data_IF_381305192682
#
_entry.id   IF_381305192682
#
_cell.length_a   1.000
_cell.length_b   1.000
_cell.length_c   1.000
_cell.angle_alpha   90.00
_cell.angle_beta   90.00
_cell.angle_gamma   90.00
#
_symmetry.space_group_name_H-M   'P 1'
#
loop_
_entity.id
_entity.type
_entity.pdbx_description
1 polymer ?
#
# COMPACT_ATOMS: atom_id res chain seq x y z
N UNK A 1 18.25 -13.47 -10.77
CA UNK A 1 17.45 -13.04 -10.20
C UNK A 1 16.62 -11.60 -10.49
N UNK A 2 15.94 -11.85 -11.42
CA UNK A 2 14.81 -10.79 -11.66
C UNK A 2 13.72 -11.04 -10.04
N UNK A 3 14.33 -10.02 -9.36
CA UNK A 3 13.11 -9.61 -8.03
C UNK A 3 11.54 -9.08 -8.99
N UNK A 4 11.09 -9.46 -9.69
CA UNK A 4 9.87 -9.28 -10.21
C UNK A 4 8.99 -9.17 -8.20
N UNK A 5 8.39 -7.36 -8.17
CA UNK A 5 7.59 -7.19 -7.11
C UNK A 5 6.52 -8.36 -6.61
N UNK A 6 6.79 -9.13 -5.60
CA UNK A 6 5.87 -10.19 -5.30
C UNK A 6 4.55 -9.51 -5.02
N UNK A 7 3.35 -9.70 -5.66
CA UNK A 7 2.50 -9.09 -5.61
C UNK A 7 1.58 -9.49 -4.61
N UNK A 8 2.35 -10.46 -3.37
CA UNK A 8 2.03 -10.97 -2.37
C UNK A 8 2.76 -10.15 -0.85
N UNK A 9 4.10 -9.58 -1.24
CA UNK A 9 4.28 -8.87 -0.59
C UNK A 9 3.82 -7.27 -0.55
N UNK A 10 3.36 -7.12 -1.69
CA UNK A 10 3.02 -5.75 -1.65
C UNK A 10 1.37 -5.32 -1.20
N UNK A 11 0.67 -6.43 -1.08
CA UNK A 11 -0.18 -6.75 -0.63
C UNK A 11 -0.35 -6.83 0.99
N UNK A 12 0.94 -7.57 1.44
CA UNK A 12 0.96 -7.37 2.97
C UNK A 12 1.60 -5.60 3.33
N UNK A 13 2.15 -5.11 2.15
CA UNK A 13 2.26 -3.61 2.63
C UNK A 13 1.47 -2.81 2.71
N UNK A 14 0.08 -3.43 1.25
CA UNK A 14 -0.93 -2.42 1.64
C UNK A 14 -1.94 -2.48 2.78
N UNK A 15 -1.88 -4.11 3.37
CA UNK A 15 -2.70 -4.04 4.38
C UNK A 15 -1.99 -3.92 6.00
N UNK A 16 -0.99 -3.34 5.75
CA UNK A 16 -0.31 -2.86 6.57
C UNK A 16 -1.07 -1.44 7.39
N UNK A 17 -1.30 -1.50 8.95
CA UNK A 17 -2.07 -0.40 9.13
C UNK A 17 -1.50 0.74 9.17
N UNK A 18 -0.20 1.32 8.67
CA UNK A 18 0.69 2.33 8.88
C UNK A 18 0.43 2.83 7.48
N UNK A 19 0.50 1.83 6.49
CA UNK A 19 0.97 2.19 4.97
C UNK A 19 -0.64 2.73 4.71
N UNK A 20 -1.39 1.83 5.32
CA UNK A 20 -3.45 2.12 5.08
C UNK A 20 -3.64 3.25 5.29
N UNK A 21 -3.10 3.37 6.06
CA UNK A 21 -3.25 5.01 6.59
C UNK A 21 -2.83 6.07 5.94
N UNK A 22 -1.34 5.80 5.69
CA UNK A 22 -0.94 7.08 4.76
C UNK A 22 -1.18 7.14 3.63
N UNK A 23 -1.84 5.50 2.73
CA UNK A 23 -2.16 5.45 1.35
C UNK A 23 -3.71 6.37 1.23
N UNK A 24 -5.01 5.94 2.55
CA UNK A 24 -5.67 6.48 2.57
C UNK A 24 -5.89 8.02 2.74
N UNK A 25 -4.59 8.40 3.34
CA UNK A 25 -4.42 10.27 3.35
C UNK A 25 -4.04 10.31 1.95
N UNK A 26 -3.11 9.81 0.63
CA UNK A 26 -2.93 9.81 -0.47
C UNK A 26 -4.29 9.67 -1.56
N UNK A 27 -5.30 9.09 -1.20
CA UNK A 27 -6.33 8.80 -1.99
C UNK A 27 -7.37 10.01 -2.32
N UNK A 28 -7.18 10.74 -1.25
CA UNK A 28 -7.89 12.22 -1.00
C UNK A 28 -6.97 13.36 -2.07
N UNK A 29 -5.83 12.92 -2.87
CA UNK A 29 -4.93 13.74 -3.08
C UNK A 29 -3.64 13.56 -2.90
N UNK A 30 -2.34 14.79 -3.31
CA UNK A 30 -1.21 14.21 -2.67
C UNK A 30 -0.86 15.18 -1.75
N UNK A 31 -0.41 14.58 -0.94
CA UNK A 31 0.09 14.92 0.33
C UNK A 31 1.85 15.44 0.74
N UNK A 32 2.01 15.84 1.74
CA UNK A 32 3.30 16.68 2.09
C UNK A 32 3.77 15.69 2.85
N UNK A 33 4.98 14.97 2.89
CA UNK A 33 5.73 14.06 3.62
C UNK A 33 5.67 14.71 4.55
N UNK A 34 6.09 15.78 5.34
CA UNK A 34 5.86 16.32 6.81
C UNK A 34 4.56 16.09 7.44
N UNK A 35 3.56 16.05 6.47
CA UNK A 35 2.25 15.88 7.37
C UNK A 35 1.74 14.80 7.29
N UNK A 36 2.18 13.78 6.24
CA UNK A 36 2.02 12.15 6.28
C UNK A 36 2.74 11.86 7.49
N UNK A 37 3.91 12.07 7.83
CA UNK A 37 4.89 11.91 9.20
C UNK A 37 4.09 11.95 10.69
N UNK A 38 3.62 13.54 10.44
CA UNK A 38 3.22 14.05 11.68
C UNK A 38 1.87 12.86 12.19
N UNK A 39 1.08 13.08 10.69
CA UNK A 39 -0.70 12.29 10.97
C UNK A 39 -0.11 10.62 11.47
N UNK A 40 0.41 9.88 11.05
CA UNK A 40 0.89 8.81 11.27
C UNK A 40 1.92 8.54 12.19
N UNK A 41 2.65 9.46 13.39
CA UNK A 41 3.18 9.78 14.26
C UNK A 41 4.78 9.04 14.37
N UNK A 42 5.14 9.24 12.75
CA UNK A 42 6.31 8.57 12.44
C UNK A 42 7.42 9.66 12.03
N UNK A 43 8.71 9.73 11.96
CA UNK A 43 9.43 10.38 10.99
C UNK A 43 9.37 10.31 9.65
N UNK A 44 10.34 11.31 9.07
CA UNK A 44 10.03 11.59 7.91
C UNK A 44 10.90 10.05 7.35
N UNK A 45 11.99 10.37 7.69
CA UNK A 45 12.78 8.61 7.16
C UNK A 45 12.12 7.72 6.98
N UNK A 46 11.26 7.11 8.25
CA UNK A 46 10.73 6.37 8.53
C UNK A 46 9.59 5.95 7.10
N UNK A 47 8.96 7.17 7.63
CA UNK A 47 7.92 7.60 6.45
C UNK A 47 8.22 7.21 4.64
N UNK A 48 9.76 7.76 4.75
CA UNK A 48 10.08 7.58 3.31
C UNK A 48 10.54 6.25 3.07
N UNK A 49 11.10 5.31 4.09
CA UNK A 49 11.90 3.77 3.90
C UNK A 49 10.41 2.87 3.69
N UNK A 50 9.54 2.74 4.63
CA UNK A 50 7.97 2.37 4.23
C UNK A 50 7.73 2.74 2.63
N UNK A 51 7.80 3.95 2.20
CA UNK A 51 6.88 3.88 1.08
C UNK A 51 7.99 4.06 -0.34
N UNK A 52 9.15 3.29 0.46
CA UNK A 52 10.54 3.37 -1.02
C UNK A 52 10.03 1.92 -1.16
N UNK A 53 9.28 1.05 -0.81
CA UNK A 53 9.19 -0.18 -1.61
C UNK A 53 7.84 0.58 -2.91
N UNK A 54 6.79 0.99 -2.34
CA UNK A 54 5.86 1.69 -3.15
C UNK A 54 6.02 2.66 -4.18
N UNK A 55 7.30 3.65 -4.01
CA UNK A 55 7.75 4.01 -4.82
C UNK A 55 8.82 2.89 -6.00
N UNK A 56 9.18 2.24 -5.47
CA UNK A 56 9.52 1.55 -6.41
C UNK A 56 9.36 0.86 -7.36
N UNK A 57 7.65 0.29 -6.97
CA UNK A 57 6.93 -0.66 -7.37
C UNK A 57 6.29 0.68 -8.26
N UNK A 58 5.94 1.62 -8.09
CA UNK A 58 5.86 2.56 -8.87
C UNK A 58 4.17 2.81 -8.72
N UNK A 59 3.87 2.57 -7.01
CA UNK A 59 2.42 2.32 -6.40
C UNK A 59 2.07 4.25 -5.82
N UNK A 60 3.43 4.80 -5.82
CA UNK A 60 3.46 6.14 -4.94
C UNK A 60 4.43 6.73 -5.66
N UNK A 61 3.67 8.05 -6.08
CA UNK A 61 5.46 8.71 -7.00
C UNK A 61 5.35 10.08 -5.92
N UNK A 62 6.60 10.79 -5.67
CA UNK A 62 7.21 11.42 -5.15
C UNK A 62 7.54 12.62 -5.86
N UNK A 63 6.94 13.96 -5.52
CA UNK A 63 6.88 14.96 -6.64
C UNK A 63 7.48 15.93 -5.75
N UNK A 64 8.29 17.08 -6.23
CA UNK A 64 8.80 18.40 -5.61
C UNK A 64 7.79 19.46 -6.15
N UNK A 65 7.40 19.87 -5.31
CA UNK A 65 6.33 21.16 -5.83
C UNK A 65 6.56 22.02 -4.56
N UNK A 66 6.96 23.24 -4.83
CA UNK A 66 7.37 24.51 -4.34
C UNK A 66 8.33 24.50 -3.50
N UNK A 67 9.29 23.21 -3.50
CA UNK A 67 10.36 22.94 -2.58
C UNK A 67 10.56 21.79 -1.15
N UNK A 68 8.64 21.51 -1.69
CA UNK A 68 8.72 20.51 -0.85
C UNK A 68 8.41 19.19 -1.48
N UNK A 69 8.14 18.24 -0.36
CA UNK A 69 7.79 16.54 -0.93
C UNK A 69 6.93 16.36 -0.75
N UNK A 70 6.44 15.95 -2.08
CA UNK A 70 4.86 15.50 -2.05
C UNK A 70 4.72 14.20 -2.32
N UNK A 71 3.71 13.29 -1.96
CA UNK A 71 3.57 12.06 -1.98
C UNK A 71 1.90 11.99 -3.25
N UNK A 72 2.13 11.10 -3.95
CA UNK A 72 0.92 10.60 -4.96
C UNK A 72 0.35 9.57 -4.28
N UNK A 73 -0.42 9.03 -4.60
CA UNK A 73 -0.67 7.64 -4.57
C UNK A 73 -1.38 7.36 -5.87
N UNK A 74 -0.82 6.11 -6.60
CA UNK A 74 -1.52 6.18 -7.62
C UNK A 74 -3.00 4.72 -8.11
N UNK A 75 -3.85 5.44 -7.43
CA UNK A 75 -4.90 4.70 -6.88
C UNK A 75 -5.78 3.61 -8.18
N UNK A 76 -4.96 3.77 -9.64
CA UNK A 76 -5.63 2.98 -10.52
C UNK A 76 -4.42 1.81 -10.34
N UNK A 77 -3.20 1.97 -10.03
CA UNK A 77 -2.63 0.65 -9.89
C UNK A 77 -2.75 -0.25 -8.33
N UNK A 78 -3.11 0.79 -7.51
CA UNK A 78 -3.58 -0.18 -6.40
C UNK A 78 -4.43 -0.85 -6.72
N UNK A 79 -5.84 -0.11 -6.88
CA UNK A 79 -7.18 -1.26 -7.58
C UNK A 79 -7.14 -1.96 -8.44
N UNK A 80 -5.90 -2.01 -9.84
CA UNK A 80 -5.61 -3.23 -10.19
C UNK A 80 -4.43 -4.10 -9.78
N UNK A 81 -4.02 -4.18 -8.57
CA UNK A 81 -3.23 -5.03 -7.65
C UNK A 81 -4.54 -5.92 -6.79
N UNK A 82 -5.24 -4.59 -6.32
CA UNK A 82 -6.50 -5.63 -5.61
C UNK A 82 -7.10 -6.37 -6.49
N UNK A 83 -7.89 -5.82 -7.80
CA UNK A 83 -8.64 -6.55 -9.31
C UNK A 83 -7.36 -7.84 -9.52
N UNK A 84 -6.05 -7.89 -9.91
CA UNK A 84 -5.81 -8.58 -9.63
C UNK A 84 -5.13 -9.67 -8.79
N UNK A 85 -5.11 -9.60 -8.15
CA UNK A 85 -5.78 -10.25 -6.47
C UNK A 85 -7.13 -10.82 -6.78
N UNK A 86 -8.14 -11.10 -7.31
CA UNK A 86 -9.45 -11.23 -7.24
C UNK A 86 -9.39 -12.58 -7.84
N UNK A 87 -8.50 -13.60 -8.06
CA UNK A 87 -8.37 -14.47 -7.19
C UNK A 87 -8.39 -15.42 -6.36
N UNK A 88 -8.93 -14.01 -5.30
CA UNK A 88 -9.45 -13.78 -3.41
C UNK A 88 -10.32 -14.38 -3.08
N UNK A 89 -11.15 -14.98 -4.51
CA UNK A 89 -12.64 -16.10 -4.25
C UNK A 89 -11.56 -17.59 -3.72
N UNK A 90 -10.21 -17.97 -3.94
CA UNK A 90 -9.39 -18.66 -3.37
C UNK A 90 -9.15 -18.63 -1.83
N UNK A 91 -9.01 -17.19 -1.12
CA UNK A 91 -8.52 -17.30 -0.25
C UNK A 91 -9.28 -17.19 1.23
N UNK A 92 -10.75 -16.65 0.28
CA UNK A 92 -11.85 -16.24 1.13
C UNK A 92 -12.36 -18.05 1.39
N UNK A 93 -12.22 -19.06 0.63
CA UNK A 93 -12.55 -20.31 0.75
C UNK A 93 -11.86 -21.02 1.52
N UNK A 94 -10.58 -20.87 1.63
CA UNK A 94 -9.59 -21.80 2.81
C UNK A 94 -10.28 -21.17 4.40
N UNK A 95 -10.94 -20.42 5.08
CA UNK A 95 -11.80 -20.29 5.72
C UNK A 95 -12.93 -20.99 6.03
N UNK A 96 -13.38 -21.52 4.92
CA UNK A 96 -15.51 -21.65 5.16
C UNK A 96 -14.93 -23.08 4.67
N UNK A 97 -13.91 -24.30 4.62
CA UNK A 97 -13.86 -25.87 4.55
C UNK A 97 -13.79 -25.69 6.79
N UNK A 98 -14.14 -25.40 7.27
CA UNK A 98 -14.11 -25.89 8.58
C UNK A 98 -15.21 -26.38 9.49
N UNK A 99 -16.92 -25.52 8.70
CA UNK A 99 -17.61 -26.16 9.02
C UNK A 99 -18.39 -27.60 8.81
N UNK A 100 -17.92 -28.20 7.65
CA UNK A 100 -18.31 -29.40 7.04
C UNK A 100 -17.28 -31.04 7.69
N UNK A 101 -16.61 -30.94 8.37
CA UNK A 101 -15.74 -31.54 9.61
C UNK A 101 -16.37 -31.39 11.18
N UNK A 102 -17.88 -30.93 11.51
CA UNK A 102 -18.15 -31.21 12.33
C UNK A 102 -19.64 -31.98 12.11
N UNK A 103 -19.53 -33.07 11.96
CA UNK A 103 -21.14 -33.83 11.97
C UNK A 103 -21.72 -33.25 13.40
#
# INVERSE_FOLDING_TARGET
>A
MEDKPDNSKIIEYLFDPEISEILAELESGSKESSYLASKSKISEDVLKNKLSYLLKCGFVRQTNEDGKIVYTADAEKLGKVMENNSNFDTAIDGLTTMDSYLN
#
